data_IF_185510732548
#
_entry.id   IF_185510732548
#
_cell.length_a   1.000
_cell.length_b   1.000
_cell.length_c   1.000
_cell.angle_alpha   90.00
_cell.angle_beta   90.00
_cell.angle_gamma   90.00
#
_symmetry.space_group_name_H-M   'P 1'
#
loop_
_entity.id
_entity.type
_entity.pdbx_description
1 polymer ?
#
# COMPACT_ATOMS: atom_id res chain seq x y z
N UNK A 1 -19.81 43.40 -28.12
CA UNK A 1 -19.84 42.88 -26.91
C UNK A 1 -19.29 41.58 -27.12
N UNK A 2 -17.91 41.38 -27.08
CA UNK A 2 -17.63 40.07 -27.47
C UNK A 2 -16.57 39.25 -26.34
N UNK A 3 -17.11 38.56 -25.67
CA UNK A 3 -16.31 38.11 -24.84
C UNK A 3 -15.03 37.08 -24.74
N UNK A 4 -13.62 36.91 -24.30
CA UNK A 4 -12.73 36.57 -25.20
C UNK A 4 -12.02 35.80 -23.81
N UNK A 5 -12.52 34.72 -24.10
CA UNK A 5 -11.91 33.38 -23.04
C UNK A 5 -10.33 33.09 -23.06
N UNK A 6 -9.58 33.46 -22.06
CA UNK A 6 -8.30 32.96 -22.22
C UNK A 6 -8.20 31.43 -21.89
N UNK A 7 -7.45 30.90 -22.77
CA UNK A 7 -7.24 28.95 -22.91
C UNK A 7 -6.03 28.82 -21.32
N UNK A 8 -7.07 28.31 -19.90
CA UNK A 8 -6.26 27.97 -19.10
C UNK A 8 -5.30 27.08 -19.38
N UNK A 9 -3.83 27.11 -19.25
CA UNK A 9 -2.84 26.37 -19.45
C UNK A 9 -2.74 25.09 -19.44
N UNK A 10 -2.87 23.79 -19.67
CA UNK A 10 -2.78 22.49 -19.25
C UNK A 10 -1.87 21.93 -17.94
N UNK A 11 -2.44 22.08 -17.09
CA UNK A 11 -1.55 22.07 -15.50
C UNK A 11 -0.84 20.40 -15.88
N UNK A 12 0.30 20.62 -16.60
CA UNK A 12 1.28 18.75 -16.50
C UNK A 12 1.18 18.78 -15.16
N UNK A 13 0.41 17.61 -14.86
CA UNK A 13 0.81 16.81 -13.49
C UNK A 13 1.95 16.12 -14.04
N UNK A 14 2.74 16.15 -13.53
CA UNK A 14 3.99 15.61 -13.69
C UNK A 14 3.86 14.02 -12.97
N UNK A 15 3.55 13.74 -14.06
CA UNK A 15 3.66 12.03 -13.79
C UNK A 15 5.36 11.23 -13.33
N UNK A 16 5.20 11.99 -11.86
CA UNK A 16 5.84 11.29 -10.77
C UNK A 16 6.30 9.53 -11.91
N UNK A 17 6.95 9.01 -12.35
CA UNK A 17 7.40 7.65 -12.76
C UNK A 17 7.22 6.82 -11.43
N UNK A 18 6.17 6.70 -10.61
CA UNK A 18 5.76 6.10 -9.42
C UNK A 18 6.55 4.30 -10.02
N UNK A 19 7.85 4.53 -10.00
CA UNK A 19 8.18 2.63 -10.38
C UNK A 19 7.15 1.98 -9.45
N UNK A 20 6.63 0.90 -10.00
CA UNK A 20 5.48 0.00 -8.87
C UNK A 20 6.45 -0.51 -7.82
N UNK A 21 5.74 -0.17 -6.83
CA UNK A 21 6.63 -0.35 -5.47
C UNK A 21 6.23 -1.56 -5.07
N UNK A 22 6.91 -2.62 -4.46
CA UNK A 22 6.65 -3.91 -4.19
C UNK A 22 5.56 -3.68 -3.03
N UNK A 23 3.95 -4.31 -3.40
CA UNK A 23 3.50 -4.96 -2.59
C UNK A 23 3.57 -6.19 -1.50
N UNK A 24 2.93 -6.41 -0.71
CA UNK A 24 3.03 -7.35 0.01
C UNK A 24 1.49 -7.95 0.21
N UNK A 25 1.56 -9.69 0.60
CA UNK A 25 0.49 -9.75 1.13
C UNK A 25 0.70 -10.56 2.79
N UNK A 26 0.05 -10.15 3.39
CA UNK A 26 0.48 -10.66 4.73
C UNK A 26 -1.06 -11.54 5.24
N UNK A 27 -0.65 -13.05 5.62
CA UNK A 27 -1.74 -14.04 6.05
C UNK A 27 -1.56 -14.07 7.39
N UNK A 28 -2.28 -13.64 8.00
CA UNK A 28 -2.32 -13.94 9.85
C UNK A 28 -3.07 -14.62 10.33
N UNK A 29 -3.14 -15.43 11.10
CA UNK A 29 -3.49 -15.89 11.79
C UNK A 29 -3.44 -15.62 13.56
N UNK A 30 -4.81 -15.50 13.95
CA UNK A 30 -4.43 -15.07 15.69
C UNK A 30 -4.74 -15.85 16.57
N UNK A 31 -4.36 -16.23 18.11
CA UNK A 31 -4.50 -16.54 18.99
C UNK A 31 -6.43 -17.56 18.80
N UNK A 32 -7.12 -16.87 19.16
CA UNK A 32 -8.63 -17.06 18.66
C UNK A 32 -8.90 -17.86 18.04
N UNK A 33 -8.41 -17.98 16.87
CA UNK A 33 -8.17 -18.99 15.72
C UNK A 33 -8.76 -18.78 14.64
N UNK A 34 -8.87 -17.19 14.55
CA UNK A 34 -9.58 -16.32 12.98
C UNK A 34 -7.81 -15.65 12.22
N UNK A 35 -8.51 -16.04 11.33
CA UNK A 35 -7.81 -15.54 9.92
C UNK A 35 -7.87 -14.27 9.32
N UNK A 36 -6.85 -13.80 8.71
CA UNK A 36 -7.31 -12.38 7.95
C UNK A 36 -6.14 -12.16 6.69
N UNK A 37 -6.52 -11.40 5.43
CA UNK A 37 -5.30 -11.49 4.42
C UNK A 37 -5.32 -10.04 4.54
N UNK A 38 -3.90 -9.08 4.35
CA UNK A 38 -4.31 -7.79 4.39
C UNK A 38 -2.92 -7.63 3.01
N UNK A 39 -3.06 -6.22 2.40
CA UNK A 39 -2.57 -5.98 1.65
C UNK A 39 -1.25 -4.98 2.60
N UNK A 40 0.04 -5.29 1.97
CA UNK A 40 0.87 -3.82 2.71
C UNK A 40 1.34 -3.19 1.14
N UNK A 41 1.31 -2.01 1.23
CA UNK A 41 1.66 -0.79 0.16
C UNK A 41 2.28 -0.30 0.19
N UNK A 42 3.12 0.06 1.40
CA UNK A 42 3.97 1.15 1.65
C UNK A 42 5.41 0.29 2.67
N UNK A 43 5.55 -0.85 2.11
CA UNK A 43 6.59 -1.69 2.60
C UNK A 43 8.07 -1.13 1.79
N UNK A 44 9.19 -1.43 1.98
CA UNK A 44 10.54 -1.55 1.60
C UNK A 44 10.95 -2.22 1.01
N UNK A 45 10.55 -3.69 2.29
CA UNK A 45 11.11 -5.00 1.90
C UNK A 45 10.21 -5.65 3.03
N UNK A 46 10.09 -7.59 2.68
CA UNK A 46 9.78 -8.27 3.74
C UNK A 46 9.47 -8.00 4.87
N UNK A 47 11.02 -7.23 5.89
CA UNK A 47 11.11 -7.65 6.96
C UNK A 47 10.25 -6.09 7.43
N UNK A 48 10.33 -5.19 6.56
CA UNK A 48 9.82 -3.99 7.26
C UNK A 48 8.09 -4.56 7.00
N UNK A 49 7.79 -5.07 5.83
CA UNK A 49 6.13 -5.64 5.50
C UNK A 49 5.81 -6.16 7.02
N UNK A 50 6.54 -7.06 7.24
CA UNK A 50 6.53 -7.82 8.72
C UNK A 50 6.14 -6.99 9.75
N UNK A 51 7.11 -5.95 10.45
CA UNK A 51 6.70 -4.97 10.88
C UNK A 51 5.87 -4.49 11.21
N UNK A 52 5.48 -3.46 10.38
CA UNK A 52 4.09 -2.72 9.77
C UNK A 52 3.17 -3.17 10.32
N UNK A 53 3.02 -4.94 9.51
CA UNK A 53 1.99 -5.54 10.36
C UNK A 53 1.69 -5.88 11.76
N UNK A 54 2.88 -6.20 12.20
CA UNK A 54 3.14 -6.47 14.05
C UNK A 54 3.16 -5.72 14.66
N UNK A 55 2.95 -4.21 14.21
CA UNK A 55 2.71 -2.78 14.64
C UNK A 55 1.07 -2.36 15.07
N UNK A 56 0.72 -3.09 13.75
CA UNK A 56 -1.04 -2.65 13.81
C UNK A 56 -1.67 -3.51 14.74
N UNK A 57 -1.80 -4.61 14.64
CA UNK A 57 -2.30 -6.15 14.76
C UNK A 57 -1.80 -6.91 16.53
N UNK A 58 -2.52 -6.92 17.61
CA UNK A 58 -2.52 -7.63 18.61
C UNK A 58 -2.77 -9.47 18.31
N UNK A 59 -2.13 -9.75 19.26
CA UNK A 59 -2.89 -11.19 19.75
C UNK A 59 -2.05 -12.18 18.51
N UNK A 60 -1.20 -11.88 17.09
CA UNK A 60 -1.16 -12.64 16.21
C UNK A 60 -0.04 -13.62 16.79
N UNK A 61 -0.84 -15.02 16.54
CA UNK A 61 -0.16 -16.83 16.52
C UNK A 61 1.07 -16.60 15.50
N UNK A 62 0.76 -16.49 14.29
CA UNK A 62 1.13 -16.75 13.48
C UNK A 62 1.08 -15.68 11.90
N UNK A 63 2.55 -15.54 11.28
CA UNK A 63 2.13 -14.26 10.26
C UNK A 63 3.07 -14.61 9.06
N UNK A 64 2.42 -14.80 8.13
CA UNK A 64 3.06 -15.30 6.55
C UNK A 64 2.88 -13.86 5.83
N UNK A 65 4.42 -13.48 5.01
CA UNK A 65 4.07 -12.72 4.15
C UNK A 65 5.03 -12.95 2.78
N UNK A 66 4.06 -12.48 1.65
CA UNK A 66 4.88 -12.92 0.50
C UNK A 66 4.86 -11.94 -0.65
N UNK A 67 5.56 -11.41 -1.08
CA UNK A 67 5.33 -10.52 -2.14
C UNK A 67 4.45 -10.86 -3.37
N UNK A 68 3.55 -9.60 -3.30
CA UNK A 68 2.79 -9.92 -4.36
C UNK A 68 2.83 -9.51 -5.95
N UNK A 69 2.94 -10.62 -6.50
CA UNK A 69 3.02 -10.48 -8.38
C UNK A 69 1.88 -9.50 -9.29
#
# INVERSE_FOLDING_TARGET
>A
MQSQRKPAAPRKTRASVTLPRPEYTAAVRYRDGSRDIFHVRNADDMADARALVLAELDDVANLVIALRN
#
